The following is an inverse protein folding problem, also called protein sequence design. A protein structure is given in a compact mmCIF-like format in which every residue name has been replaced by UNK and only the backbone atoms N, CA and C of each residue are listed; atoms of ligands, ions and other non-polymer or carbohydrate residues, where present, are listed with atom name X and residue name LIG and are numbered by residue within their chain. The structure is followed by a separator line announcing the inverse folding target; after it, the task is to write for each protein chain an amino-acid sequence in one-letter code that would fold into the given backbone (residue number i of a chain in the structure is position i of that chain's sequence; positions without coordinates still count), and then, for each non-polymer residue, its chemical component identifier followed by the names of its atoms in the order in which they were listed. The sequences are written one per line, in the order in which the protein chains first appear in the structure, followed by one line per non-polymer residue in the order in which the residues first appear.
data_IF_916433133698
#
_entry.id   IF_916433133698
#
_cell.length_a   1.000
_cell.length_b   1.000
_cell.length_c   1.000
_cell.angle_alpha   90.00
_cell.angle_beta   90.00
_cell.angle_gamma   90.00
#
_symmetry.space_group_name_H-M   'P 1'
#
loop_
_entity.id
_entity.type
_entity.pdbx_description
1 polymer ?
#
# COMPACT_ATOMS: atom_id res chain seq x y z
N UNK A 1 -18.12 -14.38 -33.35
CA UNK A 1 -17.01 -15.24 -33.70
C UNK A 1 -16.02 -14.16 -33.03
N UNK A 2 -15.00 -14.27 -32.37
CA UNK A 2 -14.02 -13.63 -31.74
C UNK A 2 -13.14 -14.29 -30.86
N UNK A 3 -12.64 -15.66 -30.81
CA UNK A 3 -11.90 -16.14 -29.50
C UNK A 3 -10.71 -16.01 -29.61
N UNK A 4 -10.50 -14.76 -28.62
CA UNK A 4 -9.23 -14.16 -28.55
C UNK A 4 -8.41 -15.24 -27.39
N UNK A 5 -7.37 -15.38 -28.40
CA UNK A 5 -5.96 -16.39 -28.20
C UNK A 5 -5.25 -15.62 -27.13
N UNK A 6 -5.14 -15.78 -25.67
CA UNK A 6 -4.29 -15.72 -24.71
C UNK A 6 -3.53 -16.54 -24.72
N UNK A 7 -1.94 -16.02 -25.30
CA UNK A 7 -1.02 -16.98 -25.01
C UNK A 7 -0.69 -16.48 -24.05
N UNK A 8 0.08 -17.77 -23.07
CA UNK A 8 0.27 -18.42 -21.72
C UNK A 8 1.58 -17.32 -21.56
N UNK A 9 1.59 -15.89 -21.07
CA UNK A 9 2.88 -15.11 -20.96
C UNK A 9 2.42 -13.46 -21.35
N UNK A 10 1.23 -13.75 -21.92
CA UNK A 10 0.55 -11.97 -22.41
C UNK A 10 -0.15 -11.25 -21.12
N UNK A 11 0.00 -10.69 -20.80
CA UNK A 11 0.36 -9.70 -19.76
C UNK A 11 -1.29 -9.19 -20.19
N UNK A 12 -2.59 -8.99 -19.40
CA UNK A 12 -3.57 -8.98 -19.97
C UNK A 12 -3.67 -7.32 -19.90
N UNK A 13 -4.63 -6.63 -20.95
CA UNK A 13 -4.67 -5.50 -21.68
C UNK A 13 -5.11 -4.57 -20.73
N UNK A 14 -5.79 -4.45 -19.65
CA UNK A 14 -6.01 -3.66 -18.39
C UNK A 14 -4.70 -3.83 -17.35
N UNK A 15 -4.19 -5.05 -17.65
CA UNK A 15 -2.80 -4.75 -16.53
C UNK A 15 -1.69 -3.68 -17.55
N UNK A 16 -1.43 -3.95 -18.63
CA UNK A 16 -0.90 -3.11 -19.43
C UNK A 16 -0.94 -1.58 -19.22
N UNK A 17 -2.64 -1.33 -19.56
CA UNK A 17 -3.11 0.01 -19.16
C UNK A 17 -2.68 0.58 -17.99
N UNK A 18 -2.74 -0.34 -17.26
CA UNK A 18 -2.60 0.06 -15.51
C UNK A 18 -1.00 0.63 -15.13
N UNK A 19 -0.25 -0.39 -15.83
CA UNK A 19 1.21 0.28 -15.95
C UNK A 19 1.81 1.28 -16.73
N UNK A 20 1.09 1.53 -17.74
CA UNK A 20 1.03 2.66 -18.97
C UNK A 20 0.95 3.98 -17.80
N UNK A 21 -0.50 3.41 -16.70
CA UNK A 21 -1.15 5.11 -15.93
C UNK A 21 -0.03 5.11 -15.09
N UNK A 22 0.56 4.21 -14.92
CA UNK A 22 1.54 4.72 -13.68
C UNK A 22 3.26 5.20 -14.02
N UNK A 23 3.62 4.46 -14.94
CA UNK A 23 4.77 4.94 -15.49
C UNK A 23 4.49 6.55 -16.15
N UNK A 24 3.24 7.03 -17.12
CA UNK A 24 2.94 8.00 -17.34
C UNK A 24 3.23 9.24 -16.06
N UNK A 25 2.71 9.01 -14.91
CA UNK A 25 2.85 9.19 -13.52
C UNK A 25 4.20 9.80 -12.91
N UNK A 26 5.12 8.55 -13.43
CA UNK A 26 6.37 8.64 -12.96
C UNK A 26 6.72 8.06 -11.30
N UNK A 27 5.75 6.89 -11.55
CA UNK A 27 6.11 6.11 -10.24
C UNK A 27 7.31 4.83 -10.16
N UNK A 28 7.88 4.76 -8.65
CA UNK A 28 9.27 4.40 -8.86
C UNK A 28 8.50 2.57 -9.27
N UNK A 29 9.84 1.43 -9.79
CA UNK A 29 9.07 0.35 -10.00
C UNK A 29 8.32 -0.35 -8.82
N UNK A 30 8.80 -0.29 -7.78
CA UNK A 30 8.33 -0.56 -6.38
C UNK A 30 6.99 -0.24 -6.09
N UNK A 31 6.48 0.91 -6.35
CA UNK A 31 5.22 1.13 -6.26
C UNK A 31 4.77 0.91 -7.19
N UNK A 32 4.53 0.21 -8.39
CA UNK A 32 4.25 0.01 -9.63
C UNK A 32 3.89 -1.55 -8.98
N UNK A 33 5.22 -2.73 -9.03
CA UNK A 33 5.02 -3.63 -8.28
C UNK A 33 3.74 -3.61 -7.33
N UNK A 34 3.94 -2.72 -5.90
CA UNK A 34 2.63 -3.15 -4.94
C UNK A 34 1.40 -2.72 -5.68
N UNK A 35 1.28 -1.83 -7.05
CA UNK A 35 0.17 -1.43 -7.11
C UNK A 35 -0.36 -2.97 -8.15
N UNK A 36 0.26 -3.08 -8.86
CA UNK A 36 0.01 -4.43 -9.40
C UNK A 36 -0.36 -5.76 -8.37
N UNK A 37 0.10 -5.78 -7.26
CA UNK A 37 -0.10 -6.96 -6.57
C UNK A 37 -1.48 -6.73 -5.73
N UNK A 38 -1.74 -5.48 -5.64
CA UNK A 38 -2.77 -4.93 -4.73
C UNK A 38 -3.94 -4.75 -5.44
N UNK A 39 -4.44 -4.54 -6.74
CA UNK A 39 -5.44 -4.65 -8.04
C UNK A 39 -5.44 -6.44 -7.95
N UNK A 40 -4.34 -6.81 -7.82
CA UNK A 40 -4.19 -8.67 -8.38
C UNK A 40 -4.93 -9.37 -7.16
N UNK A 41 -4.93 -8.88 -5.84
CA UNK A 41 -5.53 -9.57 -4.99
C UNK A 41 -7.21 -9.15 -5.08
N UNK A 42 -7.85 -8.32 -5.56
CA UNK A 42 -8.94 -8.02 -5.72
C UNK A 42 -9.54 -8.70 -6.78
N UNK A 43 -8.91 -9.18 -8.14
CA UNK A 43 -9.46 -9.74 -8.89
C UNK A 43 -9.05 -11.50 -8.62
N UNK A 44 -8.11 -11.52 -7.73
CA UNK A 44 -8.43 -13.66 -7.01
C UNK A 44 -9.63 -13.24 -6.19
N UNK A 45 -9.63 -12.27 -5.61
CA UNK A 45 -11.20 -12.47 -4.44
C UNK A 45 -12.38 -12.65 -5.20
N UNK A 46 -12.41 -11.94 -6.75
CA UNK A 46 -13.55 -11.53 -7.53
C UNK A 46 -13.86 -13.04 -7.72
N UNK A 47 -12.74 -13.44 -8.33
CA UNK A 47 -12.76 -14.43 -9.54
C UNK A 47 -12.78 -14.32 -10.82
N UNK A 48 -13.11 -12.42 -11.23
CA UNK A 48 -13.09 -12.28 -12.56
C UNK A 48 -12.36 -10.84 -12.24
N UNK A 49 -12.76 -10.24 -13.60
CA UNK A 49 -11.37 -9.06 -14.11
C UNK A 49 -11.99 -7.86 -13.20
N UNK A 50 -11.16 -7.54 -12.38
CA UNK A 50 -11.12 -6.06 -11.35
C UNK A 50 -12.16 -5.12 -11.81
N UNK A 51 -12.23 -4.65 -13.17
CA UNK A 51 -12.90 -3.96 -14.12
C UNK A 51 -14.29 -4.16 -14.03
N UNK A 52 -14.96 -5.16 -13.65
CA UNK A 52 -16.38 -5.42 -13.40
C UNK A 52 -16.70 -5.65 -11.94
N UNK A 53 -16.00 -4.75 -10.95
CA UNK A 53 -16.39 -4.75 -9.79
C UNK A 53 -17.70 -4.10 -9.05
N UNK A 54 -18.40 -4.53 -8.45
CA UNK A 54 -19.35 -3.98 -7.93
C UNK A 54 -18.96 -2.80 -6.58
N UNK A 55 -20.01 -1.80 -6.31
CA UNK A 55 -20.04 -1.32 -4.52
C UNK A 55 -19.96 -2.40 -3.82
N UNK A 56 -20.71 -2.94 -4.17
CA UNK A 56 -20.69 -4.51 -2.76
C UNK A 56 -19.94 -5.15 -2.65
N UNK A 57 -19.07 -5.29 -4.00
CA UNK A 57 -17.57 -6.37 -4.16
C UNK A 57 -16.89 -5.34 -3.31
N UNK A 58 -16.71 -4.11 -3.39
CA UNK A 58 -15.60 -3.51 -2.54
C UNK A 58 -15.90 -3.03 -1.34
N UNK A 59 -17.04 -3.35 -0.84
CA UNK A 59 -17.76 -4.04 0.54
C UNK A 59 -16.98 -4.76 0.99
N UNK A 60 -17.62 -5.81 0.66
CA UNK A 60 -17.11 -7.34 0.70
C UNK A 60 -15.30 -7.52 0.63
N UNK A 61 -14.92 -6.88 -0.03
CA UNK A 61 -13.47 -7.23 -0.14
C UNK A 61 -12.60 -6.48 0.71
N UNK A 62 -13.44 -5.29 1.12
CA UNK A 62 -12.48 -4.41 2.74
C UNK A 62 -12.82 -5.22 3.78
N UNK A 63 -14.28 -6.06 3.89
CA UNK A 63 -14.09 -7.01 5.39
C UNK A 63 -14.07 -8.07 5.31
N UNK A 64 -13.33 -8.63 4.17
CA UNK A 64 -12.39 -9.63 4.12
C UNK A 64 -11.28 -9.88 4.50
N UNK A 65 -10.48 -8.49 3.82
CA UNK A 65 -8.55 -8.11 4.61
C UNK A 65 -8.84 -7.83 6.11
N UNK A 66 -9.81 -6.60 6.53
CA UNK A 66 -9.85 -7.21 7.93
C UNK A 66 -9.92 -8.16 8.58
N UNK A 67 -10.99 -9.16 8.19
CA UNK A 67 -10.93 -10.33 8.91
C UNK A 67 -9.95 -11.69 8.59
N UNK A 68 -8.81 -11.06 7.70
CA UNK A 68 -7.86 -11.92 7.00
C UNK A 68 -6.79 -11.40 8.25
N UNK A 69 -6.68 -9.85 8.92
CA UNK A 69 -5.96 -9.39 10.20
C UNK A 69 -4.95 -8.61 9.37
N UNK A 70 -5.20 -8.07 8.43
CA UNK A 70 -4.27 -6.91 7.48
C UNK A 70 -4.13 -5.67 8.78
N UNK A 71 -2.83 -5.41 8.82
CA UNK A 71 -2.57 -3.67 9.37
C UNK A 71 -3.67 -3.05 8.69
N UNK A 72 -3.35 -1.60 9.46
CA UNK A 72 -3.93 -0.55 8.80
C UNK A 72 -3.56 0.03 7.96
N UNK A 73 -2.35 0.38 7.69
CA UNK A 73 -1.18 0.48 6.98
C UNK A 73 -1.34 0.09 5.77
N UNK A 74 -1.18 -1.57 5.42
CA UNK A 74 -1.45 -2.35 4.49
C UNK A 74 -2.99 -2.20 4.14
N UNK A 75 -3.86 -1.96 5.15
CA UNK A 75 -5.28 -1.83 4.12
C UNK A 75 -5.52 -0.65 3.44
N UNK A 76 -4.66 0.79 4.09
CA UNK A 76 -4.55 1.72 3.02
C UNK A 76 -3.61 1.69 1.88
N UNK A 77 -2.84 1.10 1.78
CA UNK A 77 -2.11 1.39 0.74
C UNK A 77 -2.66 -0.05 -0.10
N UNK A 78 -3.59 -0.90 0.13
CA UNK A 78 -4.52 -1.85 -0.70
C UNK A 78 -5.47 -0.17 -1.50
N UNK A 79 -6.43 0.15 -0.58
CA UNK A 79 -6.94 0.99 -0.76
C UNK A 79 -6.43 2.07 -1.67
N UNK A 80 -5.69 2.32 -1.68
CA UNK A 80 -4.92 3.45 -2.41
C UNK A 80 -4.20 3.10 -3.81
N UNK A 81 -4.14 1.75 -3.94
CA UNK A 81 -4.09 1.33 -5.36
C UNK A 81 -5.28 1.15 -6.15
N UNK A 82 -6.26 0.66 -5.57
CA UNK A 82 -7.59 0.48 -5.94
C UNK A 82 -8.22 1.51 -6.55
N UNK A 83 -8.13 2.86 -5.56
CA UNK A 83 -8.50 4.22 -5.96
C UNK A 83 -7.80 4.83 -7.04
N UNK A 84 -6.37 4.66 -7.39
CA UNK A 84 -6.09 4.77 -8.64
C UNK A 84 -6.43 4.23 -9.82
N UNK A 85 -6.51 2.99 -9.68
CA UNK A 85 -7.03 2.10 -10.56
C UNK A 85 -8.42 2.23 -11.31
N UNK A 86 -9.49 2.70 -9.86
CA UNK A 86 -11.00 2.79 -10.49
C UNK A 86 -11.02 4.78 -10.94
N UNK A 87 -9.78 5.10 -10.78
CA UNK A 87 -10.25 6.56 -10.81
C UNK A 87 -8.97 6.97 -12.38
N UNK A 88 -7.80 6.24 -12.52
CA UNK A 88 -7.03 6.49 -14.21
C UNK A 88 -7.40 5.41 -15.00
N UNK A 89 -7.39 4.22 -14.32
CA UNK A 89 -7.19 3.12 -15.11
C UNK A 89 -8.47 2.77 -16.05
N UNK A 90 -9.66 2.97 -15.31
CA UNK A 90 -10.96 2.35 -15.39
C UNK A 90 -12.04 3.09 -15.98
N UNK A 91 -11.59 4.90 -15.30
CA UNK A 91 -12.59 5.92 -15.67
C UNK A 91 -13.80 5.76 -14.65
N UNK A 92 -13.97 5.17 -13.37
CA UNK A 92 -14.77 4.78 -12.16
C UNK A 92 -14.30 5.92 -11.18
N UNK A 93 -14.65 6.63 -10.64
CA UNK A 93 -14.48 7.48 -9.91
C UNK A 93 -15.39 7.58 -8.52
N UNK A 94 -16.68 7.08 -9.43
CA UNK A 94 -17.68 6.41 -8.21
C UNK A 94 -17.48 5.53 -7.43
N UNK A 95 -16.94 4.44 -7.85
CA UNK A 95 -16.08 3.44 -7.02
C UNK A 95 -15.23 3.52 -6.21
N UNK A 96 -13.98 4.14 -6.77
CA UNK A 96 -13.38 4.72 -5.98
C UNK A 96 -13.52 5.71 -4.65
N UNK A 97 -14.67 6.62 -4.76
CA UNK A 97 -15.14 7.17 -3.80
C UNK A 97 -15.85 6.10 -2.14
N UNK A 98 -15.87 4.99 -2.89
CA UNK A 98 -16.37 3.69 -1.70
C UNK A 98 -15.77 3.32 -1.24
N UNK A 99 -14.22 3.18 -1.79
CA UNK A 99 -13.71 2.87 -0.48
C UNK A 99 -13.07 3.44 0.36
N UNK A 100 -12.77 2.87 1.60
CA UNK A 100 -12.94 3.38 3.21
C UNK A 100 -10.76 3.22 3.30
N UNK A 101 -10.74 4.52 3.58
CA UNK A 101 -9.81 4.72 4.47
C UNK A 101 -9.72 4.31 5.96
N UNK A 102 -8.90 3.56 6.44
CA UNK A 102 -8.99 3.54 7.92
C UNK A 102 -8.06 4.44 8.78
N UNK A 103 -7.95 4.60 9.83
CA UNK A 103 -7.37 5.96 10.29
C UNK A 103 -6.37 5.02 11.14
N UNK A 104 -5.27 5.19 10.60
CA UNK A 104 -3.99 5.12 11.45
C UNK A 104 -3.56 6.10 12.53
N UNK A 105 -3.63 6.14 13.43
CA UNK A 105 -3.17 7.29 14.39
C UNK A 105 -1.34 6.73 13.91
N UNK A 106 -0.75 7.67 13.60
CA UNK A 106 0.70 7.20 14.00
C UNK A 106 1.15 7.78 15.60
N UNK A 107 1.33 6.56 16.32
CA UNK A 107 2.22 7.13 17.54
C UNK A 107 3.33 7.83 17.43
N UNK A 108 3.09 9.20 17.83
CA UNK A 108 4.22 10.17 17.75
C UNK A 108 5.53 8.95 18.33
N UNK A 109 6.60 9.19 17.68
CA UNK A 109 7.56 8.70 17.72
C UNK A 109 7.78 9.17 19.75
N UNK A 110 8.08 8.37 19.95
CA UNK A 110 8.24 8.16 21.86
C UNK A 110 9.45 9.69 21.93
N UNK A 111 9.09 10.77 21.60
CA UNK A 111 10.21 11.27 22.37
C UNK A 111 10.97 10.58 23.87
N UNK A 112 12.50 10.41 23.32
CA UNK A 112 13.18 9.76 24.24
C UNK A 112 13.18 10.60 26.00
N UNK A 113 12.43 10.42 26.54
CA UNK A 113 12.57 11.39 28.12
C UNK A 113 13.87 11.99 28.08
N UNK A 114 14.34 13.28 28.72
CA UNK A 114 15.17 13.53 29.12
C UNK A 114 16.67 12.72 29.72
N UNK A 115 15.50 11.79 30.59
CA UNK A 115 16.61 10.56 31.82
C UNK A 115 17.19 9.81 30.38
N UNK A 116 16.46 9.38 29.24
CA UNK A 116 16.56 8.36 28.48
C UNK A 116 18.24 9.19 27.10
N UNK A 117 17.88 10.25 27.27
CA UNK A 117 19.03 10.79 26.76
C UNK A 117 20.15 11.02 26.92
N UNK A 118 19.78 11.52 28.96
CA UNK A 118 20.96 11.38 29.59
C UNK A 118 21.76 9.60 30.05
N UNK A 119 21.10 8.62 29.72
CA UNK A 119 21.37 7.06 29.73
C UNK A 119 22.26 7.22 28.54
N UNK A 120 21.78 7.50 27.12
CA UNK A 120 22.59 7.71 26.29
C UNK A 120 24.09 8.37 26.13
N UNK A 121 24.00 9.21 26.32
CA UNK A 121 25.25 10.06 26.59
C UNK A 121 26.48 9.72 27.65
N UNK A 122 25.77 9.56 28.61
CA UNK A 122 26.61 8.53 29.93
C UNK A 122 27.11 7.64 29.71
N UNK A 123 26.91 7.01 28.37
CA UNK A 123 27.43 5.79 27.98
C UNK A 123 28.55 5.89 27.23
N UNK A 124 28.65 7.26 26.46
CA UNK A 124 29.58 7.87 25.66
C UNK A 124 30.74 8.65 26.46
N UNK A 125 30.01 8.84 27.60
CA UNK A 125 31.26 10.25 27.86
C UNK A 125 32.18 9.34 29.63
N UNK A 126 31.54 8.12 28.99
CA UNK A 126 32.86 7.32 30.37
C UNK A 126 34.15 6.66 29.55
N UNK A 127 34.65 7.70 28.97
CA UNK A 127 36.03 7.47 28.53
C UNK A 127 37.05 8.46 28.66
N UNK A 128 36.81 9.25 29.38
CA UNK A 128 37.68 10.53 30.09
C UNK A 128 38.32 10.30 31.49
N UNK A 129 39.65 9.48 31.23
CA UNK A 129 40.26 9.17 32.69
C UNK A 129 40.14 10.31 33.60
N UNK A 130 41.07 10.25 34.88
CA UNK A 130 41.06 10.90 35.51
C UNK A 130 42.13 11.97 35.41
N UNK A 131 41.65 13.29 35.67
CA UNK A 131 43.10 13.76 35.22
C UNK A 131 42.89 14.80 36.74
N UNK A 132 43.97 14.25 37.23
CA UNK A 132 45.08 15.34 38.56
C UNK A 132 44.53 15.83 39.91
N UNK A 133 45.31 15.22 40.77
CA UNK A 133 45.84 16.35 41.67
C UNK A 133 45.64 16.12 43.06
N UNK A 134 46.75 15.50 44.17
CA UNK A 134 47.86 16.28 44.37
C UNK A 134 48.79 15.60 45.16
#
# INVERSE_FOLDING_TARGET
MTTSIIPAGSVSPLRQRLIADMTMRRFSAETQRNYLRDVGRLASFLGRSPDTASVEDLRRFQIALQEAGLGVPTMNAIVSALRFFFVHTIDRPDLARKLVRLRYPRSLPDVLSPDEVRRLLCKTACNDGPLGGV
#
